data_IF_972596736893
#
_entry.id   IF_972596736893
#
_cell.length_a   1.000
_cell.length_b   1.000
_cell.length_c   1.000
_cell.angle_alpha   90.00
_cell.angle_beta   90.00
_cell.angle_gamma   90.00
#
_symmetry.space_group_name_H-M   'P 1'
#
loop_
_entity.id
_entity.type
_entity.pdbx_description
1 polymer ?
#
# COMPACT_ATOMS: atom_id res chain seq x y z
N UNK A 1 -19.30 -10.47 7.17
CA UNK A 1 -18.96 -11.79 7.11
C UNK A 1 -17.50 -12.35 7.53
N UNK A 2 -17.30 -13.26 8.20
CA UNK A 2 -15.93 -13.28 8.81
C UNK A 2 -15.25 -13.98 7.47
N UNK A 3 -14.22 -12.74 7.31
CA UNK A 3 -12.94 -13.34 6.11
C UNK A 3 -11.89 -14.50 6.88
N UNK A 4 -11.30 -14.58 6.09
CA UNK A 4 -9.90 -15.03 6.27
C UNK A 4 -9.14 -13.92 7.38
N UNK A 5 -8.65 -14.14 8.41
CA UNK A 5 -7.64 -13.61 9.03
C UNK A 5 -6.36 -13.48 8.47
N UNK A 6 -5.02 -12.56 8.37
CA UNK A 6 -4.01 -12.42 7.92
C UNK A 6 -3.16 -12.24 9.50
N UNK A 7 -1.93 -13.01 9.10
CA UNK A 7 -1.18 -12.56 10.59
C UNK A 7 -0.34 -12.26 9.90
N UNK A 8 0.39 -12.64 8.90
CA UNK A 8 1.77 -12.36 8.05
C UNK A 8 1.69 -11.65 6.78
N UNK A 9 2.53 -10.75 6.15
CA UNK A 9 2.65 -10.54 5.16
C UNK A 9 3.59 -11.30 4.03
N UNK A 10 3.17 -11.91 2.65
CA UNK A 10 3.99 -12.44 2.15
C UNK A 10 5.23 -11.27 0.75
N UNK A 11 6.36 -11.72 0.90
CA UNK A 11 6.99 -11.25 0.25
C UNK A 11 8.06 -12.18 -0.56
N UNK A 12 7.65 -11.42 -2.24
CA UNK A 12 8.22 -12.71 -2.54
C UNK A 12 10.00 -12.07 -3.00
N UNK A 13 10.47 -13.52 -3.40
CA UNK A 13 11.70 -13.03 -3.44
C UNK A 13 12.31 -11.91 -4.19
N UNK A 14 11.60 -11.55 -5.88
CA UNK A 14 12.19 -10.33 -6.29
C UNK A 14 11.59 -8.94 -5.76
N UNK A 15 11.40 -9.21 -4.45
CA UNK A 15 10.20 -8.04 -3.93
C UNK A 15 11.28 -6.57 -4.28
N UNK A 16 12.78 -6.76 -3.79
CA UNK A 16 13.61 -5.93 -3.93
C UNK A 16 14.00 -5.79 -5.25
N UNK A 17 13.57 -6.13 -5.98
CA UNK A 17 13.95 -5.56 -7.63
C UNK A 17 12.79 -5.42 -8.40
N UNK A 18 11.60 -4.86 -7.93
CA UNK A 18 10.74 -4.32 -8.37
C UNK A 18 10.67 -2.71 -8.52
N UNK A 19 10.51 -2.56 -10.05
CA UNK A 19 10.91 -1.50 -10.08
C UNK A 19 10.06 0.11 -9.73
N UNK A 20 8.97 -0.37 -9.00
CA UNK A 20 8.67 0.26 -7.82
C UNK A 20 9.15 0.34 -6.77
N UNK A 21 9.61 -0.54 -6.02
CA UNK A 21 10.61 -0.54 -5.10
C UNK A 21 12.14 0.28 -5.22
N UNK A 22 12.59 -0.21 -6.18
CA UNK A 22 13.81 0.39 -6.41
C UNK A 22 13.87 1.91 -6.69
N UNK A 23 12.39 2.27 -7.61
CA UNK A 23 12.59 3.95 -7.69
C UNK A 23 11.82 4.73 -6.45
N UNK A 24 11.26 4.00 -5.44
CA UNK A 24 11.25 4.04 -3.83
C UNK A 24 12.80 5.02 -3.23
N UNK A 25 13.39 3.70 -3.46
CA UNK A 25 14.30 3.93 -3.00
C UNK A 25 15.65 5.28 -3.38
N UNK A 26 15.33 5.52 -4.49
CA UNK A 26 16.04 6.67 -5.01
C UNK A 26 15.54 7.80 -4.53
N UNK A 27 14.70 7.99 -3.72
CA UNK A 27 14.03 9.10 -3.12
C UNK A 27 14.83 9.51 -1.75
N UNK A 28 14.81 10.71 -1.50
CA UNK A 28 15.56 11.15 -0.67
C UNK A 28 14.57 10.41 0.97
N UNK A 29 15.37 9.88 1.88
CA UNK A 29 14.85 9.10 2.76
C UNK A 29 14.05 7.45 1.99
N UNK A 30 14.79 7.03 0.94
CA UNK A 30 14.06 6.08 0.39
C UNK A 30 13.70 5.16 0.70
N UNK A 31 14.76 4.10 1.92
CA UNK A 31 14.90 3.18 2.67
C UNK A 31 13.46 3.55 3.87
N UNK A 32 13.83 4.73 4.24
CA UNK A 32 12.18 4.88 5.38
C UNK A 32 11.47 4.77 4.76
N UNK A 33 10.82 5.29 3.63
CA UNK A 33 10.21 4.93 2.94
C UNK A 33 9.23 3.97 2.43
N UNK A 34 10.43 3.21 1.94
CA UNK A 34 10.24 1.04 1.91
C UNK A 34 9.73 0.77 2.89
N UNK A 35 10.29 1.09 4.33
CA UNK A 35 9.75 0.50 5.86
C UNK A 35 8.41 0.68 5.91
N UNK A 36 8.36 2.27 5.47
CA UNK A 36 6.90 2.70 5.81
C UNK A 36 5.87 2.25 4.91
N UNK A 37 6.12 1.97 3.85
CA UNK A 37 5.11 1.69 2.92
C UNK A 37 4.87 -0.25 3.32
N UNK A 38 6.26 -1.38 3.78
CA UNK A 38 5.73 -2.29 4.87
C UNK A 38 4.58 -2.13 5.74
N UNK A 39 4.94 -1.13 6.62
CA UNK A 39 4.29 -0.69 8.08
C UNK A 39 2.76 -0.19 7.34
N UNK A 40 2.20 0.60 6.38
CA UNK A 40 1.31 0.49 5.88
C UNK A 40 0.71 -0.84 5.45
N UNK A 41 0.93 -1.56 4.51
CA UNK A 41 0.86 -2.79 4.54
C UNK A 41 0.40 -3.69 5.43
N UNK A 42 1.20 -3.96 6.24
CA UNK A 42 0.70 -4.98 7.98
C UNK A 42 -0.05 -4.10 8.60
N UNK A 43 -0.32 -2.71 8.34
CA UNK A 43 -1.40 -2.50 9.63
C UNK A 43 -2.69 -2.36 8.23
N UNK A 44 -2.87 -2.48 6.61
CA UNK A 44 -4.16 -2.59 6.17
C UNK A 44 -4.12 -4.27 5.85
N UNK A 45 -3.76 -5.16 6.42
CA UNK A 45 -3.90 -6.77 6.05
C UNK A 45 -5.24 -7.38 5.78
N UNK A 46 -5.72 -7.10 7.14
CA UNK A 46 -7.15 -7.58 7.26
C UNK A 46 -8.21 -6.40 7.05
N UNK A 47 -7.88 -5.64 6.91
CA UNK A 47 -8.76 -4.46 5.83
C UNK A 47 -8.56 -4.12 4.57
N UNK A 48 -8.34 -5.31 3.69
CA UNK A 48 -8.12 -5.51 2.19
C UNK A 48 -7.51 -4.26 1.64
N UNK A 49 -6.66 -3.62 2.50
CA UNK A 49 -5.74 -2.83 1.69
C UNK A 49 -5.96 -1.44 2.15
N UNK A 50 -7.00 -1.13 2.96
CA UNK A 50 -7.67 0.07 2.81
C UNK A 50 -7.10 0.69 4.84
N UNK A 51 -6.42 1.45 3.98
CA UNK A 51 -6.00 2.39 5.64
C UNK A 51 -6.91 3.65 6.22
N UNK A 52 -7.85 3.44 6.57
CA UNK A 52 -9.09 4.14 7.32
C UNK A 52 -9.01 5.21 7.39
N UNK A 53 -9.43 6.66 7.08
CA UNK A 53 -9.32 8.29 7.83
C UNK A 53 -10.18 7.91 8.78
N UNK A 54 -10.28 8.14 10.27
CA UNK A 54 -10.80 8.28 11.54
C UNK A 54 -11.65 9.22 11.88
N UNK A 55 -11.36 10.88 11.15
CA UNK A 55 -11.68 11.97 11.27
C UNK A 55 -11.20 12.51 12.62
N UNK A 56 -10.16 11.68 13.20
CA UNK A 56 -9.62 12.49 14.65
C UNK A 56 -8.78 13.76 14.57
N UNK A 57 -7.31 13.75 13.42
CA UNK A 57 -6.84 14.44 12.83
C UNK A 57 -7.44 14.99 11.94
N UNK A 58 -6.63 16.32 11.64
CA UNK A 58 -6.80 17.25 10.22
C UNK A 58 -6.72 16.36 8.38
N UNK A 59 -5.90 15.56 9.03
CA UNK A 59 -5.80 14.70 7.84
C UNK A 59 -5.27 13.28 7.86
N UNK A 60 -4.79 11.92 6.80
CA UNK A 60 -4.89 10.60 7.49
C UNK A 60 -3.04 10.90 7.30
N UNK A 61 -2.89 11.45 7.04
CA UNK A 61 -1.11 11.96 7.26
C UNK A 61 -1.06 12.05 8.31
N UNK A 62 -1.74 12.47 9.34
CA UNK A 62 -1.57 12.77 10.83
C UNK A 62 -1.82 11.47 11.66
N UNK A 63 -2.77 11.41 11.11
CA UNK A 63 -3.46 9.71 12.18
C UNK A 63 -2.41 8.75 11.55
N UNK A 64 -2.10 9.10 10.46
CA UNK A 64 -0.75 7.60 10.33
C UNK A 64 0.27 7.58 11.01
N UNK A 65 0.75 9.17 11.07
CA UNK A 65 2.37 9.72 11.68
C UNK A 65 1.71 8.97 13.33
N UNK A 66 0.88 9.37 13.82
CA UNK A 66 0.63 9.25 15.07
C UNK A 66 0.52 7.30 15.56
N UNK A 67 -0.10 6.92 14.59
CA UNK A 67 -0.47 5.32 14.58
C UNK A 67 0.98 4.52 14.95
N UNK A 68 1.69 4.97 13.47
CA UNK A 68 2.92 4.34 13.46
C UNK A 68 4.00 4.62 13.51
N UNK A 69 4.01 5.47 14.67
CA UNK A 69 5.33 6.87 15.64
C UNK A 69 6.19 7.45 14.14
N UNK A 70 6.04 7.44 13.19
CA UNK A 70 6.88 8.01 12.24
C UNK A 70 6.40 9.87 12.27
N UNK A 71 7.14 10.02 11.55
CA UNK A 71 6.85 11.48 11.43
C UNK A 71 6.23 12.24 10.37
N UNK A 72 5.34 13.27 10.32
CA UNK A 72 4.62 13.60 9.25
C UNK A 72 4.88 13.61 7.90
N UNK A 73 6.09 14.26 8.42
CA UNK A 73 6.72 14.80 6.79
C UNK A 73 7.07 13.26 6.23
N UNK A 74 7.26 12.60 6.75
CA UNK A 74 7.59 10.97 6.07
C UNK A 74 6.53 10.31 5.68
N UNK A 75 5.37 10.75 6.54
CA UNK A 75 4.31 9.57 6.46
C UNK A 75 3.75 10.49 4.64
N UNK A 76 3.94 12.04 4.60
CA UNK A 76 3.16 12.85 3.55
C UNK A 76 4.13 12.39 2.48
N UNK A 77 5.52 12.20 2.42
CA UNK A 77 6.24 11.98 1.23
C UNK A 77 6.09 10.40 0.96
N UNK A 78 5.49 9.63 1.92
CA UNK A 78 5.65 8.11 1.78
C UNK A 78 4.57 7.98 0.69
N UNK A 79 2.73 8.59 0.97
CA UNK A 79 1.91 8.54 0.34
C UNK A 79 1.84 9.47 -0.77
N UNK A 80 2.42 10.64 -0.78
CA UNK A 80 2.38 10.88 -2.00
C UNK A 80 3.28 9.78 -3.01
N UNK A 81 4.22 9.35 -2.67
CA UNK A 81 5.40 8.52 -3.59
C UNK A 81 4.23 7.74 -3.96
N UNK A 82 3.67 6.49 -3.37
CA UNK A 82 2.68 5.27 -3.54
C UNK A 82 1.78 5.80 -4.61
N UNK A 83 1.44 7.17 -4.35
CA UNK A 83 0.08 7.42 -5.21
C UNK A 83 0.87 7.92 -6.68
N UNK A 84 1.76 8.99 -6.68
CA UNK A 84 2.42 8.86 -8.29
C UNK A 84 2.79 8.02 -8.76
N UNK A 85 2.90 6.95 -8.04
CA UNK A 85 3.52 5.27 -8.84
C UNK A 85 2.55 4.36 -8.89
N UNK A 86 1.59 4.88 -8.29
CA UNK A 86 0.39 3.69 -8.98
C UNK A 86 0.35 2.97 -8.00
N UNK A 87 0.62 2.92 -6.60
CA UNK A 87 0.96 1.74 -5.95
C UNK A 87 -0.72 1.86 -4.50
N UNK A 88 -1.25 3.19 -4.25
CA UNK A 88 -2.00 3.21 -3.56
C UNK A 88 -2.79 4.54 -4.13
N UNK A 89 -3.83 4.95 -3.79
CA UNK A 89 -5.21 5.57 -4.39
C UNK A 89 -6.03 6.48 -3.23
N UNK A 90 -6.30 7.33 -2.71
CA UNK A 90 -7.55 8.06 -2.48
C UNK A 90 -8.84 7.93 -2.64
N UNK A 91 -9.36 6.88 -1.55
CA UNK A 91 -10.84 6.97 -1.65
C UNK A 91 -11.85 8.42 -1.38
N UNK A 92 -12.74 8.28 -1.81
CA UNK A 92 -13.52 9.39 -1.61
C UNK A 92 -14.18 10.37 -0.25
N UNK A 93 -14.25 8.71 0.98
CA UNK A 93 -13.74 9.44 2.22
C UNK A 93 -12.16 9.75 3.03
N UNK A 94 -11.62 9.96 2.02
CA UNK A 94 -9.94 10.04 2.33
C UNK A 94 -9.42 9.23 3.12
N UNK A 95 -9.69 7.77 2.92
CA UNK A 95 -8.60 6.75 3.67
C UNK A 95 -8.04 6.46 2.03
N UNK A 96 -7.16 5.93 2.39
CA UNK A 96 -6.25 5.19 1.38
C UNK A 96 -6.12 4.09 1.22
N UNK A 97 -6.14 3.56 -0.08
CA UNK A 97 -6.11 1.92 -0.55
C UNK A 97 -5.09 1.64 -0.83
N UNK A 98 -4.32 0.86 -0.35
CA UNK A 98 -3.10 0.07 -0.92
C UNK A 98 -3.39 -1.23 -2.23
N UNK A 99 -2.66 -0.40 -3.29
CA UNK A 99 -3.27 -1.58 -4.10
C UNK A 99 -2.44 -2.91 -4.87
N UNK A 100 -1.65 -3.03 -4.45
CA UNK A 100 -0.86 -4.15 -4.40
C UNK A 100 -0.90 -5.54 -2.99
N UNK A 101 -1.23 -5.10 -2.40
CA UNK A 101 -1.69 -5.68 -1.10
C UNK A 101 -2.25 -7.41 -1.05
N UNK A 102 -3.20 -7.58 -2.48
CA UNK A 102 -3.43 -8.86 -2.93
C UNK A 102 -2.47 -9.72 -3.23
N UNK A 103 -2.14 -9.35 -3.68
CA UNK A 103 -0.69 -9.78 -4.03
C UNK A 103 0.21 -10.69 -2.79
N UNK A 104 0.58 -10.08 -2.08
CA UNK A 104 0.96 -10.71 -0.50
C UNK A 104 -0.01 -11.09 0.88
N UNK A 105 -0.95 -11.84 0.39
CA UNK A 105 -1.78 -12.10 0.90
C UNK A 105 -2.78 -13.04 0.40
N UNK A 106 -3.56 -14.37 1.59
CA UNK A 106 -3.98 -15.24 1.18
C UNK A 106 -3.78 -16.19 0.69
N UNK A 107 -4.62 -17.24 -0.09
CA UNK A 107 -4.39 -18.23 -0.83
C UNK A 107 -3.58 -18.13 -1.91
N UNK A 108 -3.02 -18.95 -2.73
CA UNK A 108 -2.33 -19.18 -3.76
C UNK A 108 -3.63 -18.70 -5.10
N UNK A 109 -4.27 -19.27 -4.97
CA UNK A 109 -5.34 -19.00 -6.27
C UNK A 109 -5.86 -18.14 -6.15
N UNK A 110 -6.49 -17.42 -4.64
CA UNK A 110 -6.97 -15.83 -4.43
C UNK A 110 -5.98 -15.10 -5.24
N UNK A 111 -4.97 -14.98 -4.77
CA UNK A 111 -3.86 -14.11 -5.23
C UNK A 111 -3.52 -13.90 -6.54
N UNK A 112 -3.47 -15.36 -7.36
CA UNK A 112 -3.12 -15.42 -8.63
C UNK A 112 -4.52 -15.10 -9.32
N UNK A 113 -5.96 -14.72 -8.75
CA UNK A 113 -6.86 -14.32 -9.71
C UNK A 113 -6.78 -12.74 -9.38
N UNK A 114 -6.42 -12.18 -8.42
CA UNK A 114 -6.03 -10.38 -7.38
C UNK A 114 -5.72 -10.46 -8.53
N UNK A 115 -3.85 -10.90 -8.55
CA UNK A 115 -3.00 -10.69 -10.25
C UNK A 115 -3.53 -10.45 -11.29
N UNK A 116 -4.51 -11.17 -11.93
CA UNK A 116 -4.84 -11.44 -13.39
C UNK A 116 -5.81 -10.28 -13.62
N UNK A 117 -6.86 -10.02 -12.77
CA UNK A 117 -7.60 -8.95 -12.48
C UNK A 117 -6.85 -7.23 -12.24
N UNK A 118 -6.29 -7.00 -11.46
CA UNK A 118 -5.38 -6.22 -10.89
C UNK A 118 -4.48 -5.95 -12.95
N UNK A 119 -3.53 -7.15 -13.43
CA UNK A 119 -3.04 -6.36 -14.85
C UNK A 119 -4.05 -5.99 -15.87
N UNK A 120 -5.00 -7.25 -16.03
CA UNK A 120 -5.98 -6.74 -16.98
C UNK A 120 -6.65 -5.18 -16.83
N UNK A 121 -6.75 -4.55 -15.52
CA UNK A 121 -6.79 -3.29 -15.38
C UNK A 121 -5.98 -2.27 -15.82
N UNK A 122 -4.54 -3.05 -15.07
CA UNK A 122 -3.81 -1.80 -16.04
C UNK A 122 -3.39 -1.82 -17.32
N UNK A 123 -3.77 -2.72 -17.87
CA UNK A 123 -3.54 -3.09 -19.39
C UNK A 123 -4.64 -2.16 -20.01
N UNK A 124 -5.92 -2.00 -19.68
CA UNK A 124 -6.67 -1.22 -20.00
C UNK A 124 -6.49 0.58 -20.08
N UNK A 125 -6.16 0.75 -18.34
CA UNK A 125 -5.83 2.03 -18.00
C UNK A 125 -4.72 2.60 -19.09
N UNK A 126 -3.95 1.96 -19.66
CA UNK A 126 -2.48 1.88 -20.39
C UNK A 126 -2.80 2.33 -21.85
N UNK A 127 -4.25 1.66 -22.23
CA UNK A 127 -4.29 1.82 -23.73
C UNK A 127 -4.95 2.92 -24.03
N UNK A 128 -5.66 3.40 -23.16
CA UNK A 128 -6.25 5.02 -23.11
C UNK A 128 -5.39 5.79 -23.22
#
# INVERSE_FOLDING_TARGET
MAGKRYYWLKLQVGFFQELIIKQLRTLPEGDSIVLLYLKLLLKAINTEGIIYYQNILPSLDEEIALDTGEKPALVKLTISALCKYHAAVFLDDQSLQLLYLGDMVGSESTSAARVRNYRANQKLIKEK
#
